data_IF_659462971179
#
_entry.id   IF_659462971179
#
_cell.length_a   1.000
_cell.length_b   1.000
_cell.length_c   1.000
_cell.angle_alpha   90.00
_cell.angle_beta   90.00
_cell.angle_gamma   90.00
#
_symmetry.space_group_name_H-M   'P 1'
#
loop_
_entity.id
_entity.type
_entity.pdbx_description
1 polymer ?
#
# COMPACT_ATOMS: atom_id res chain seq x y z
N UNK A 1 22.46 33.93 42.53
CA UNK A 1 22.12 33.57 41.24
C UNK A 1 20.88 33.22 41.55
N UNK A 2 19.58 33.92 41.24
CA UNK A 2 18.18 33.25 41.53
C UNK A 2 17.43 33.44 40.17
N UNK A 3 17.40 31.55 40.22
CA UNK A 3 17.03 30.83 39.00
C UNK A 3 15.36 31.98 38.71
N UNK A 4 15.30 32.37 37.39
CA UNK A 4 13.83 33.10 37.38
C UNK A 4 12.79 32.54 37.05
N UNK A 5 12.05 31.67 38.49
CA UNK A 5 10.46 31.46 38.83
C UNK A 5 9.55 32.21 37.87
N UNK A 6 9.42 31.27 37.33
CA UNK A 6 8.01 32.34 36.79
C UNK A 6 8.02 33.00 35.55
N UNK A 7 7.80 32.23 34.11
CA UNK A 7 7.12 32.85 32.99
C UNK A 7 5.93 33.10 33.03
N UNK A 8 5.52 34.23 33.18
CA UNK A 8 3.54 34.16 33.30
C UNK A 8 3.42 34.21 31.60
N UNK A 9 2.11 33.53 31.40
CA UNK A 9 0.96 33.97 30.59
C UNK A 9 1.34 32.51 29.43
N UNK A 10 2.28 31.57 29.64
CA UNK A 10 2.03 30.08 28.55
C UNK A 10 1.52 29.72 29.30
N UNK A 11 -0.01 29.82 28.16
CA UNK A 11 -1.17 28.46 29.04
C UNK A 11 -0.69 27.12 29.27
N UNK A 12 -0.56 26.15 29.79
CA UNK A 12 -0.70 25.39 29.26
C UNK A 12 -0.73 24.11 27.84
N UNK A 13 -1.96 24.38 27.13
CA UNK A 13 -2.27 24.35 26.20
C UNK A 13 -1.38 24.78 24.77
N UNK A 14 -0.53 26.00 25.21
CA UNK A 14 0.24 26.44 24.52
C UNK A 14 1.83 26.35 24.65
N UNK A 15 2.00 25.89 25.67
CA UNK A 15 3.48 25.07 25.78
C UNK A 15 3.28 23.36 24.95
N UNK A 16 2.11 22.85 25.04
CA UNK A 16 2.26 21.64 24.33
C UNK A 16 1.98 21.67 23.40
N UNK A 17 1.32 22.50 22.62
CA UNK A 17 1.28 22.65 21.12
C UNK A 17 2.83 22.99 20.70
N UNK A 18 3.33 23.98 21.09
CA UNK A 18 4.94 24.88 21.01
C UNK A 18 5.60 23.20 20.89
N UNK A 19 5.78 22.22 21.77
CA UNK A 19 6.56 21.24 22.56
C UNK A 19 5.89 20.49 21.34
N UNK A 20 4.55 20.03 20.31
CA UNK A 20 4.71 19.18 19.67
C UNK A 20 4.80 19.69 18.41
N UNK A 21 4.83 20.70 17.87
CA UNK A 21 5.68 21.14 16.91
C UNK A 21 7.32 21.21 16.91
N UNK A 22 7.44 21.12 17.93
CA UNK A 22 9.03 21.00 17.53
C UNK A 22 8.92 19.43 17.79
N UNK A 23 8.60 18.07 18.02
CA UNK A 23 8.33 16.94 18.26
C UNK A 23 7.95 17.05 16.85
N UNK A 24 6.59 17.11 16.12
CA UNK A 24 6.81 16.43 15.12
C UNK A 24 7.74 16.57 13.57
N UNK A 25 8.06 16.88 13.53
CA UNK A 25 9.56 16.25 12.46
C UNK A 25 10.29 15.10 13.03
N UNK A 26 10.23 14.61 14.01
CA UNK A 26 11.18 13.78 14.79
C UNK A 26 9.82 12.43 14.90
N UNK A 27 8.83 13.14 14.71
CA UNK A 27 8.02 11.72 15.23
C UNK A 27 7.47 11.34 13.64
N UNK A 28 7.17 12.15 13.31
CA UNK A 28 6.98 11.71 11.08
C UNK A 28 7.58 10.30 10.54
N UNK A 29 9.18 10.73 10.78
CA UNK A 29 9.76 9.62 10.34
C UNK A 29 9.55 8.37 11.18
N UNK A 30 9.65 8.17 12.14
CA UNK A 30 8.87 7.14 13.37
C UNK A 30 7.94 6.90 12.78
N UNK A 31 6.58 7.35 12.97
CA UNK A 31 5.18 7.07 12.23
C UNK A 31 5.00 6.51 10.79
N UNK A 32 5.63 6.91 9.66
CA UNK A 32 6.01 6.36 8.69
C UNK A 32 6.27 4.80 8.26
N UNK A 33 7.64 4.68 9.20
CA UNK A 33 8.40 3.89 9.05
C UNK A 33 7.24 2.41 9.86
N UNK A 34 6.52 2.66 10.96
CA UNK A 34 5.75 1.69 11.16
C UNK A 34 4.43 1.52 10.46
N UNK A 35 4.12 2.32 10.18
CA UNK A 35 3.54 2.41 8.64
C UNK A 35 3.80 1.35 7.65
N UNK A 36 4.60 1.57 6.90
CA UNK A 36 5.59 0.76 5.59
C UNK A 36 5.72 -0.89 6.35
N UNK A 37 5.95 -0.92 7.99
CA UNK A 37 6.57 -2.55 8.36
C UNK A 37 4.72 -3.01 8.32
N UNK A 38 3.73 -2.42 8.91
CA UNK A 38 2.66 -3.38 8.96
C UNK A 38 2.04 -2.91 7.75
N UNK A 39 1.94 -2.51 6.91
CA UNK A 39 1.93 -2.70 5.74
C UNK A 39 2.74 -3.68 4.61
N UNK A 40 3.48 -4.49 4.85
CA UNK A 40 4.66 -4.66 4.73
C UNK A 40 4.26 -6.39 5.90
N UNK A 41 3.99 -6.57 6.79
CA UNK A 41 3.35 -7.21 7.51
C UNK A 41 2.38 -7.83 6.86
N UNK A 42 1.12 -6.61 6.21
CA UNK A 42 0.06 -7.45 5.78
C UNK A 42 0.07 -8.23 4.18
N UNK A 43 0.72 -7.38 3.57
CA UNK A 43 1.33 -7.69 2.80
C UNK A 43 1.56 -9.31 2.46
N UNK A 44 2.67 -9.48 3.25
CA UNK A 44 3.42 -11.31 3.63
C UNK A 44 1.96 -11.94 3.88
N UNK A 45 1.21 -11.62 5.24
CA UNK A 45 -0.22 -12.46 5.56
C UNK A 45 -0.90 -12.89 4.68
N UNK A 46 -1.11 -11.50 3.70
CA UNK A 46 -2.26 -11.66 2.90
C UNK A 46 -1.87 -12.59 1.25
N UNK A 47 -0.86 -12.23 0.51
CA UNK A 47 -0.49 -13.56 -0.17
C UNK A 47 0.14 -14.73 0.15
N UNK A 48 0.61 -15.24 1.44
CA UNK A 48 0.13 -16.37 1.86
C UNK A 48 -0.96 -16.82 2.09
N UNK A 49 -2.03 -15.96 2.60
CA UNK A 49 -3.53 -16.71 3.02
C UNK A 49 -4.04 -17.01 1.41
N UNK A 50 -4.04 -15.91 0.80
CA UNK A 50 -4.44 -16.37 -1.09
C UNK A 50 -3.84 -17.11 -1.73
N UNK A 51 -1.90 -17.41 -1.32
CA UNK A 51 -1.62 -18.67 -2.16
C UNK A 51 -2.26 -20.12 -1.60
N UNK A 52 -2.93 -20.40 -0.43
CA UNK A 52 -3.51 -21.16 0.31
C UNK A 52 -4.76 -21.40 -0.27
N UNK A 53 -5.74 -20.13 -0.48
CA UNK A 53 -6.75 -20.50 -1.22
C UNK A 53 -6.98 -20.52 -2.60
N UNK A 54 -5.62 -20.60 -3.33
CA UNK A 54 -5.78 -21.16 -5.00
C UNK A 54 -6.64 -22.52 -5.28
N UNK A 55 -6.62 -23.14 -4.05
CA UNK A 55 -7.18 -24.42 -4.37
C UNK A 55 -8.82 -25.18 -4.66
N UNK A 56 -9.22 -23.26 -3.83
CA UNK A 56 -10.94 -23.55 -3.25
C UNK A 56 -11.75 -24.06 -3.97
N UNK A 57 -12.69 -24.67 -3.37
CA UNK A 57 -13.18 -25.24 -4.39
C UNK A 57 -14.73 -25.26 -3.70
N UNK A 58 -15.82 -24.92 -4.60
CA UNK A 58 -17.44 -24.83 -4.20
C UNK A 58 -18.25 -25.66 -5.17
N UNK A 59 -19.29 -26.45 -4.48
CA UNK A 59 -19.14 -27.80 -5.12
C UNK A 59 -18.94 -28.60 -6.40
N UNK A 60 -17.47 -28.48 -6.05
CA UNK A 60 -16.62 -29.18 -6.63
C UNK A 60 -15.42 -28.76 -7.90
N UNK A 61 -16.27 -27.64 -7.81
CA UNK A 61 -15.54 -26.37 -8.99
C UNK A 61 -14.40 -25.66 -7.98
N UNK A 62 -13.58 -25.57 -9.27
CA UNK A 62 -12.65 -24.20 -8.97
C UNK A 62 -12.79 -23.11 -8.51
N UNK A 63 -12.67 -22.14 -7.86
CA UNK A 63 -13.14 -20.47 -7.93
C UNK A 63 -11.95 -20.01 -7.92
N UNK A 64 -11.46 -18.68 -8.70
CA UNK A 64 -10.20 -17.91 -8.60
C UNK A 64 -10.98 -16.82 -6.93
N UNK A 65 -10.98 -17.49 -6.15
CA UNK A 65 -11.60 -16.30 -5.04
C UNK A 65 -10.05 -15.59 -4.66
N UNK A 66 -8.78 -16.33 -4.54
CA UNK A 66 -7.78 -16.07 -4.62
C UNK A 66 -7.13 -14.54 -5.60
N UNK A 67 -7.69 -14.55 -6.39
CA UNK A 67 -7.40 -13.93 -7.48
C UNK A 67 -8.19 -12.70 -7.73
N UNK A 68 -9.68 -12.86 -7.15
CA UNK A 68 -10.48 -11.64 -6.55
C UNK A 68 -9.47 -10.56 -5.26
N UNK A 69 -9.49 -11.63 -4.10
CA UNK A 69 -9.19 -11.04 -3.19
C UNK A 69 -7.71 -10.49 -3.22
N UNK A 70 -6.30 -10.87 -4.28
CA UNK A 70 -5.53 -10.22 -4.58
C UNK A 70 -5.35 -8.92 -5.09
N UNK A 71 -6.52 -9.07 -6.66
CA UNK A 71 -7.01 -7.55 -7.11
C UNK A 71 -7.66 -6.48 -6.02
N UNK A 72 -8.00 -6.83 -5.20
CA UNK A 72 -8.79 -5.21 -4.24
C UNK A 72 -7.11 -5.69 -3.01
N UNK A 73 -6.98 -6.21 -2.51
CA UNK A 73 -5.93 -6.22 -1.33
C UNK A 73 -4.40 -5.64 -1.81
N UNK A 74 -3.69 -5.55 -2.90
CA UNK A 74 -2.27 -5.25 -3.87
C UNK A 74 -2.37 -3.62 -4.13
N UNK A 75 -3.97 -2.99 -5.08
CA UNK A 75 -3.56 -1.17 -4.63
C UNK A 75 -4.40 -0.98 -3.55
N UNK A 76 -5.15 -1.86 -2.92
CA UNK A 76 -5.40 -1.02 -1.24
C UNK A 76 -4.27 -1.01 -0.46
N UNK A 77 -3.77 -1.78 0.18
CA UNK A 77 -2.32 -1.74 0.34
C UNK A 77 -0.92 -0.86 0.22
N UNK A 78 -0.65 0.05 -1.44
CA UNK A 78 -0.26 0.97 -1.92
C UNK A 78 -1.19 1.82 -2.25
N UNK A 79 -1.81 1.73 -1.78
CA UNK A 79 -3.10 3.39 -1.76
C UNK A 79 -2.99 3.85 -0.04
N UNK A 80 -3.38 2.55 0.46
CA UNK A 80 -3.52 2.97 2.21
C UNK A 80 -2.06 3.87 2.40
N UNK A 81 -0.91 2.75 2.20
CA UNK A 81 0.44 3.40 2.57
C UNK A 81 0.65 4.79 2.02
N UNK A 82 0.24 4.95 0.77
CA UNK A 82 0.52 6.49 0.18
C UNK A 82 0.05 7.49 0.96
N UNK A 83 -1.66 7.39 0.96
CA UNK A 83 -2.72 8.49 1.87
C UNK A 83 -1.82 8.80 3.23
N UNK A 84 -1.17 7.82 4.06
CA UNK A 84 -0.72 7.53 5.19
C UNK A 84 0.68 8.36 5.08
N UNK A 85 1.32 7.73 4.77
CA UNK A 85 3.34 8.50 4.38
C UNK A 85 3.06 9.55 3.91
N UNK A 86 2.34 9.92 2.80
CA UNK A 86 2.43 10.66 1.55
C UNK A 86 3.49 10.58 0.63
N UNK A 87 4.28 10.02 0.60
CA UNK A 87 5.82 9.17 0.23
C UNK A 87 5.52 8.04 -0.55
N UNK A 88 5.64 8.47 -1.93
CA UNK A 88 5.10 7.53 -3.20
C UNK A 88 6.45 6.66 -3.42
N UNK A 89 7.47 6.98 -2.82
CA UNK A 89 8.44 5.49 -2.73
C UNK A 89 8.06 4.19 -1.77
N UNK A 90 7.35 4.63 -0.51
CA UNK A 90 7.05 3.92 0.37
C UNK A 90 5.89 2.91 -0.12
N UNK A 91 4.91 3.58 -0.55
CA UNK A 91 4.05 2.90 -1.13
C UNK A 91 4.19 1.62 -1.93
N UNK A 92 5.03 2.10 -2.71
CA UNK A 92 5.49 0.42 -3.72
C UNK A 92 6.18 -0.70 -2.81
N UNK A 93 6.76 -0.32 -2.03
CA UNK A 93 7.22 -1.63 -0.92
C UNK A 93 6.63 -2.58 -0.70
N UNK A 94 5.26 -2.52 0.04
CA UNK A 94 4.20 -3.67 -0.40
C UNK A 94 3.77 -4.70 -1.08
N UNK A 95 3.41 -3.91 -2.10
CA UNK A 95 3.17 -4.09 -3.58
C UNK A 95 4.23 -5.45 -4.11
N UNK A 96 5.56 -4.52 -4.17
CA UNK A 96 6.63 -5.37 -4.54
C UNK A 96 6.96 -6.69 -3.45
N UNK A 97 6.71 -6.32 -1.87
CA UNK A 97 6.85 -7.65 -0.93
C UNK A 97 5.74 -8.62 -1.63
N UNK A 98 4.30 -8.13 -1.66
CA UNK A 98 3.61 -9.24 -1.57
C UNK A 98 3.85 -9.86 -2.88
N UNK A 99 4.23 -9.30 -3.57
CA UNK A 99 4.62 -10.26 -5.32
C UNK A 99 5.87 -11.28 -5.17
N UNK A 100 6.87 -10.91 -4.50
CA UNK A 100 7.99 -11.48 -4.03
C UNK A 100 7.20 -13.15 -3.28
N UNK A 101 6.66 -12.56 -2.25
CA UNK A 101 5.89 -14.28 -1.28
C UNK A 101 4.99 -14.65 -2.20
N UNK A 102 4.22 -13.68 -3.35
CA UNK A 102 3.61 -14.80 -4.53
C UNK A 102 4.53 -15.94 -5.06
N UNK A 103 5.51 -15.04 -5.90
CA UNK A 103 6.47 -15.50 -6.43
C UNK A 103 7.22 -16.71 -5.85
N UNK A 104 7.93 -16.91 -4.60
CA UNK A 104 8.18 -17.73 -3.56
C UNK A 104 6.96 -18.95 -3.75
N UNK A 105 5.92 -18.79 -3.08
CA UNK A 105 4.94 -19.67 -2.81
C UNK A 105 5.05 -20.35 -4.59
N UNK A 106 5.32 -19.62 -5.32
CA UNK A 106 5.00 -20.02 -6.94
C UNK A 106 6.12 -21.30 -7.35
N UNK A 107 7.81 -21.09 -6.81
CA UNK A 107 8.04 -22.00 -6.66
C UNK A 107 8.56 -23.41 -6.03
N UNK A 108 9.40 -24.24 -6.47
CA UNK A 108 9.37 -25.44 -6.23
C UNK A 108 10.04 -25.72 -5.37
N UNK A 109 9.16 -25.96 -3.90
CA UNK A 109 9.71 -26.82 -3.08
C UNK A 109 10.64 -28.63 -3.64
N UNK A 110 11.91 -28.96 -2.87
CA UNK A 110 12.24 -30.01 -3.59
C UNK A 110 11.63 -31.42 -3.50
N UNK A 111 10.39 -31.63 -3.03
CA UNK A 111 9.16 -32.92 -3.26
C UNK A 111 8.24 -32.33 -4.23
N UNK A 112 7.88 -31.13 -4.93
CA UNK A 112 7.28 -31.30 -6.03
C UNK A 112 5.95 -30.94 -5.47
N UNK A 113 5.42 -29.75 -4.32
CA UNK A 113 3.90 -29.86 -4.24
C UNK A 113 3.99 -28.12 -4.66
N UNK A 114 3.12 -27.96 -5.24
CA UNK A 114 2.75 -26.70 -5.50
C UNK A 114 1.41 -25.28 -5.22
N UNK A 115 1.94 -24.64 -4.20
CA UNK A 115 0.56 -24.43 -3.84
C UNK A 115 -0.14 -23.15 -4.52
N UNK A 116 0.85 -22.40 -5.97
CA UNK A 116 0.29 -21.95 -6.80
C UNK A 116 0.44 -22.43 -8.29
N UNK A 117 1.37 -22.84 -9.46
CA UNK A 117 1.70 -23.37 -10.26
C UNK A 117 0.97 -24.58 -11.04
N UNK A 118 0.09 -25.52 -9.30
CA UNK A 118 -0.27 -26.55 -9.46
C UNK A 118 -1.48 -26.38 -10.56
N UNK A 119 -2.05 -25.36 -10.44
CA UNK A 119 -3.43 -24.97 -10.83
C UNK A 119 -3.54 -24.06 -11.51
N UNK A 120 -4.75 -23.53 -13.01
CA UNK A 120 -5.33 -22.43 -13.06
C UNK A 120 -5.76 -21.48 -12.79
N UNK A 121 -6.52 -21.31 -11.37
CA UNK A 121 -6.93 -20.57 -10.46
C UNK A 121 -5.76 -20.13 -9.84
N UNK A 122 -4.51 -20.56 -9.36
CA UNK A 122 -2.94 -20.40 -9.57
C UNK A 122 -2.09 -19.57 -10.07
N UNK A 123 -2.43 -19.76 -11.51
CA UNK A 123 -2.24 -19.11 -12.52
C UNK A 123 -2.64 -17.31 -12.96
N UNK A 124 -4.21 -17.79 -12.69
CA UNK A 124 -5.09 -16.50 -12.31
C UNK A 124 -4.41 -15.74 -11.42
N UNK A 125 -4.36 -16.24 -10.16
CA UNK A 125 -3.74 -15.54 -8.94
C UNK A 125 -3.13 -14.47 -9.11
N UNK A 126 -2.00 -15.61 -9.82
CA UNK A 126 -0.28 -14.75 -9.96
C UNK A 126 -0.57 -13.47 -11.12
N UNK A 127 -1.23 -13.68 -12.25
CA UNK A 127 -1.55 -12.82 -13.26
C UNK A 127 -2.28 -11.86 -13.12
N UNK A 128 -3.52 -11.63 -12.38
CA UNK A 128 -4.09 -10.72 -11.54
C UNK A 128 -3.66 -9.75 -10.53
N UNK A 129 -3.23 -10.71 -9.55
CA UNK A 129 -2.24 -9.57 -8.30
C UNK A 129 -1.02 -9.21 -8.68
N UNK A 130 -0.45 -9.50 -10.04
CA UNK A 130 0.84 -8.90 -10.68
C UNK A 130 0.06 -7.87 -10.87
N UNK A 131 -0.75 -7.63 -12.37
CA UNK A 131 -1.09 -6.52 -12.73
C UNK A 131 -2.14 -5.49 -11.70
N UNK A 132 -2.61 -5.94 -11.02
CA UNK A 132 -3.14 -5.29 -9.54
C UNK A 132 -1.94 -4.20 -8.96
N UNK A 133 -0.85 -5.37 -8.60
CA UNK A 133 0.41 -4.24 -7.77
C UNK A 133 1.42 -3.35 -8.91
N UNK A 134 1.13 -3.63 -10.61
CA UNK A 134 1.64 -3.14 -11.14
C UNK A 134 0.65 -1.79 -11.27
N UNK A 135 -0.85 -1.63 -11.29
CA UNK A 135 -1.76 -0.73 -11.08
C UNK A 135 -1.52 -0.21 -10.16
N UNK A 136 -1.30 -0.35 -8.91
CA UNK A 136 -1.42 0.37 -7.59
C UNK A 136 0.05 0.97 -7.61
N UNK A 137 1.05 0.35 -8.09
CA UNK A 137 2.26 1.73 -8.36
C UNK A 137 2.45 2.30 -9.57
N UNK A 138 1.90 2.49 -10.35
CA UNK A 138 1.15 3.40 -11.53
C UNK A 138 0.62 4.32 -11.11
N UNK A 139 -0.27 3.91 -10.32
CA UNK A 139 -1.70 5.31 -9.79
C UNK A 139 -0.69 6.24 -8.47
N UNK A 140 0.24 5.28 -7.79
CA UNK A 140 1.17 6.21 -6.82
C UNK A 140 2.36 7.29 -8.08
N UNK A 141 3.00 6.61 -9.07
CA UNK A 141 4.18 7.23 -9.51
C UNK A 141 3.47 7.93 -10.59
N UNK A 142 2.54 7.96 -11.38
CA UNK A 142 1.88 8.80 -12.51
C UNK A 142 0.96 10.15 -11.62
N UNK A 143 1.91 11.17 -11.56
CA UNK A 143 0.94 12.26 -11.30
C UNK A 143 -0.49 12.35 -11.93
N UNK A 144 -1.34 13.19 -11.28
CA UNK A 144 -2.18 13.73 -12.30
C UNK A 144 -2.40 14.77 -14.15
N UNK A 145 -2.94 14.14 -14.66
CA UNK A 145 -2.64 14.44 -15.67
C UNK A 145 -2.91 16.34 -15.23
N UNK A 146 -2.57 17.19 -16.19
CA UNK A 146 -3.26 18.74 -16.04
C UNK A 146 -4.34 18.74 -17.09
N UNK A 147 -5.43 19.46 -16.16
CA UNK A 147 -6.43 19.74 -17.01
C UNK A 147 -5.55 20.16 -17.98
N UNK A 148 -6.67 19.57 -19.35
CA UNK A 148 -6.41 20.32 -20.77
C UNK A 148 -7.17 21.60 -20.47
N UNK A 149 -6.22 22.80 -21.07
CA UNK A 149 -6.43 23.54 -21.21
C UNK A 149 -8.07 23.38 -22.31
N UNK A 150 -9.19 24.35 -21.23
CA UNK A 150 -10.34 24.47 -22.17
C UNK A 150 -9.70 26.09 -23.38
N UNK A 151 -9.72 25.43 -24.56
CA UNK A 151 -9.71 26.48 -25.56
C UNK A 151 -10.96 27.02 -25.31
N UNK A 152 -10.73 28.10 -25.21
CA UNK A 152 -11.63 29.33 -25.42
C UNK A 152 -11.64 29.70 -27.03
N UNK A 153 -12.99 28.83 -28.11
CA UNK A 153 -12.93 29.61 -29.01
C UNK A 153 -13.00 30.91 -28.83
N UNK A 154 -12.64 31.90 -29.48
CA UNK A 154 -13.25 33.41 -29.86
C UNK A 154 -14.78 33.18 -29.81
N UNK A 155 -15.31 33.82 -29.10
CA UNK A 155 -16.64 34.07 -30.01
C UNK A 155 -16.95 34.92 -30.48
N UNK A 156 -16.23 35.94 -31.09
CA UNK A 156 -16.27 36.98 -32.06
C UNK A 156 -16.88 36.80 -33.41
N UNK A 157 -18.11 36.85 -33.58
CA UNK A 157 -18.65 36.76 -34.70
C UNK A 157 -20.88 37.64 -34.54
N UNK A 158 -20.26 38.18 -34.04
CA UNK A 158 -21.79 39.00 -33.33
C UNK A 158 -21.77 40.64 -33.58
#
# INVERSE_FOLDING_TARGET
>A
MSVPEHVPGLSERSFWSTALEVLRPLWRPFHDTVVVIVACWMAVVTSTAEAFFTPFRLFGVLLPVSAVAALVVTPFLSTVTHRVTGLRRMSMIPAVLWLLVAVYWSTTPREGDHVITGSWTGLVYLIAGSAAAAYGAYKVVMPPLPPRPVERYPVDGV
#
